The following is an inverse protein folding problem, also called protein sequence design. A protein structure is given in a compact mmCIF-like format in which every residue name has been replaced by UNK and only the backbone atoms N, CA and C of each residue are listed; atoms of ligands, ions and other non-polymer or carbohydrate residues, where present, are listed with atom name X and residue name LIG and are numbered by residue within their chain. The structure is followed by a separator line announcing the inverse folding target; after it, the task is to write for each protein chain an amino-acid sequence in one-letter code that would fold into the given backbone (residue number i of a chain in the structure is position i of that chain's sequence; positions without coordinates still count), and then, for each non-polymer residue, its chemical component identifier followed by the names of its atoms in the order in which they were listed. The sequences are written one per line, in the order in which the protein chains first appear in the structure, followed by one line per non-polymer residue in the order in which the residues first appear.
data_IF_446598205971
#
_entry.id   IF_446598205971
#
_cell.length_a   1.000
_cell.length_b   1.000
_cell.length_c   1.000
_cell.angle_alpha   90.00
_cell.angle_beta   90.00
_cell.angle_gamma   90.00
#
_symmetry.space_group_name_H-M   'P 1'
#
loop_
_entity.id
_entity.type
_entity.pdbx_description
1 polymer ?
#
# COMPACT_ATOMS: atom_id res chain seq x y z
N UNK A 1 3.01 10.93 -19.24
CA UNK A 1 2.73 9.45 -18.32
C UNK A 1 1.93 8.84 -18.16
N UNK A 2 0.73 9.19 -18.94
CA UNK A 2 -0.65 8.70 -19.19
C UNK A 2 -0.79 8.61 -20.03
N UNK A 3 -1.50 7.50 -20.75
CA UNK A 3 -1.99 7.58 -22.03
C UNK A 3 -3.14 5.78 -22.13
N UNK A 4 -4.14 6.76 -22.76
CA UNK A 4 -5.41 5.90 -23.06
C UNK A 4 -5.73 5.50 -24.59
N UNK A 5 -6.09 4.50 -24.81
CA UNK A 5 -6.50 3.97 -25.84
C UNK A 5 -8.39 4.15 -25.37
N UNK A 6 -8.97 5.09 -26.20
CA UNK A 6 -9.88 5.42 -26.03
C UNK A 6 -10.90 3.78 -26.76
N UNK A 7 -10.32 3.56 -27.84
CA UNK A 7 -10.98 2.35 -28.46
C UNK A 7 -11.19 1.09 -27.68
N UNK A 8 -9.94 0.41 -27.14
CA UNK A 8 -9.96 -0.55 -26.35
C UNK A 8 -9.93 -0.72 -24.87
N UNK A 9 -9.73 0.88 -24.81
CA UNK A 9 -10.10 0.86 -23.17
C UNK A 9 -8.84 0.56 -22.53
N UNK A 10 -7.78 0.95 -23.02
CA UNK A 10 -6.61 1.00 -22.55
C UNK A 10 -5.93 1.52 -21.65
N UNK A 11 -5.17 1.46 -20.58
CA UNK A 11 -4.61 2.40 -19.92
C UNK A 11 -3.13 2.57 -19.63
N UNK A 12 -2.21 2.90 -19.52
CA UNK A 12 -1.15 3.02 -19.76
C UNK A 12 -0.34 3.66 -18.98
N UNK A 13 0.54 3.74 -17.79
CA UNK A 13 0.84 4.64 -16.96
C UNK A 13 2.53 4.28 -17.18
N UNK A 14 3.13 4.95 -17.78
CA UNK A 14 4.45 4.72 -18.26
C UNK A 14 5.35 5.69 -17.41
N UNK A 15 6.88 5.58 -16.92
CA UNK A 15 7.80 5.97 -16.28
C UNK A 15 9.05 5.82 -17.28
N UNK A 16 9.72 6.00 -16.64
CA UNK A 16 11.04 5.81 -16.69
C UNK A 16 11.73 4.64 -17.19
N UNK A 17 11.42 3.31 -16.28
CA UNK A 17 12.28 2.28 -16.25
C UNK A 17 10.83 1.20 -15.95
N UNK A 18 9.48 2.13 -15.82
CA UNK A 18 8.66 1.05 -15.97
C UNK A 18 7.08 1.40 -16.93
N UNK A 19 6.85 0.18 -17.14
CA UNK A 19 5.12 0.55 -17.65
C UNK A 19 3.86 -0.28 -16.31
N UNK A 20 2.57 0.46 -16.20
CA UNK A 20 2.25 -0.44 -15.85
C UNK A 20 0.98 -0.02 -16.19
N UNK A 21 0.16 -1.25 -17.49
CA UNK A 21 -0.96 -1.20 -18.00
C UNK A 21 -2.32 -2.47 -17.47
N UNK A 22 -3.00 -1.76 -17.62
CA UNK A 22 -4.54 -2.41 -17.76
C UNK A 22 -5.95 -2.22 -18.54
N UNK A 23 -6.37 -2.93 -18.93
CA UNK A 23 -8.00 -2.51 -19.31
C UNK A 23 -8.84 -2.52 -18.98
N UNK A 24 -10.37 -2.16 -19.86
CA UNK A 24 -11.43 -2.85 -19.31
C UNK A 24 -11.62 -4.15 -20.19
N UNK A 25 -12.29 -5.27 -20.28
CA UNK A 25 -12.37 -6.50 -20.89
C UNK A 25 -14.06 -6.26 -21.00
N UNK A 26 -14.28 -7.63 -21.92
CA UNK A 26 -15.86 -7.41 -22.48
C UNK A 26 -16.82 -7.66 -21.46
N UNK A 27 -16.55 -7.87 -20.33
CA UNK A 27 -17.46 -7.96 -18.81
C UNK A 27 -17.67 -6.92 -18.35
N UNK A 28 -16.78 -5.61 -19.10
CA UNK A 28 -16.51 -4.43 -18.00
C UNK A 28 -15.71 -4.36 -16.82
N UNK A 29 -15.08 -5.62 -16.68
CA UNK A 29 -13.85 -5.73 -15.76
C UNK A 29 -12.56 -4.98 -15.83
N UNK A 30 -11.68 -4.95 -14.64
CA UNK A 30 -10.70 -4.14 -15.32
C UNK A 30 -9.68 -5.42 -14.91
N UNK A 31 -9.08 -5.38 -15.91
CA UNK A 31 -7.65 -6.91 -15.79
C UNK A 31 -6.54 -6.09 -15.95
N UNK A 32 -5.90 -6.58 -15.29
CA UNK A 32 -4.18 -6.41 -15.18
C UNK A 32 -3.53 -6.72 -16.86
N UNK A 33 -2.92 -6.45 -17.03
CA UNK A 33 -1.73 -6.55 -18.16
C UNK A 33 -0.60 -6.82 -18.05
N UNK A 34 0.06 -5.56 -17.76
CA UNK A 34 1.01 -5.71 -17.37
C UNK A 34 1.58 -5.02 -16.00
N UNK A 35 2.94 -5.14 -15.46
CA UNK A 35 3.43 -4.61 -14.48
C UNK A 35 5.10 -4.76 -14.26
N UNK A 36 6.01 -4.10 -14.66
CA UNK A 36 7.19 -4.21 -14.66
C UNK A 36 8.10 -3.11 -15.87
N UNK A 37 9.21 -3.81 -16.78
CA UNK A 37 10.37 -3.02 -17.63
C UNK A 37 8.99 -2.54 -18.56
N UNK A 38 9.21 -1.13 -18.93
CA UNK A 38 9.14 -0.13 -19.81
C UNK A 38 8.93 -0.90 -20.87
N UNK A 39 7.48 -0.78 -21.46
CA UNK A 39 7.32 -0.85 -22.65
C UNK A 39 7.15 0.21 -23.69
N UNK A 40 7.49 -0.27 -24.58
CA UNK A 40 7.76 0.88 -26.24
C UNK A 40 6.63 0.69 -27.19
N UNK A 41 6.52 1.90 -27.76
CA UNK A 41 5.76 1.57 -29.30
C UNK A 41 4.22 1.57 -28.51
N UNK A 42 3.33 1.10 -29.59
CA UNK A 42 1.79 1.14 -29.66
C UNK A 42 1.43 -0.40 -29.22
N UNK A 43 0.51 -0.29 -27.93
CA UNK A 43 0.16 -1.56 -27.29
C UNK A 43 -1.20 -1.82 -27.60
N UNK A 44 -1.55 -3.31 -28.08
CA UNK A 44 -2.67 -3.41 -28.22
C UNK A 44 -3.14 -4.48 -27.36
N UNK A 45 -4.52 -5.02 -27.15
CA UNK A 45 -5.09 -6.07 -26.11
C UNK A 45 -4.57 -7.37 -26.36
N UNK A 46 -4.75 -7.66 -27.99
CA UNK A 46 -4.08 -8.78 -28.83
C UNK A 46 -2.90 -9.57 -27.89
N UNK A 47 -2.29 -8.39 -27.46
CA UNK A 47 -0.73 -8.78 -26.85
C UNK A 47 -0.25 -8.88 -25.69
N UNK A 48 -1.52 -9.86 -24.58
CA UNK A 48 -2.16 -9.67 -23.49
C UNK A 48 -2.76 -10.53 -22.97
N UNK A 49 -3.91 -10.87 -24.28
CA UNK A 49 -4.94 -11.74 -23.62
C UNK A 49 -4.42 -13.28 -23.42
N UNK A 50 -4.48 -13.51 -22.71
CA UNK A 50 -3.91 -15.09 -21.62
C UNK A 50 -5.32 -15.73 -21.47
N UNK A 51 -6.32 -15.60 -21.78
CA UNK A 51 -7.44 -16.02 -21.42
C UNK A 51 -7.55 -17.10 -22.89
N UNK A 52 -8.16 -18.48 -22.06
CA UNK A 52 -7.96 -19.79 -22.66
C UNK A 52 -9.05 -20.09 -23.50
N UNK A 53 -9.36 -20.53 -24.51
CA UNK A 53 -10.09 -20.28 -25.96
C UNK A 53 -11.99 -21.16 -25.02
N UNK A 54 -11.53 -22.02 -23.73
CA UNK A 54 -12.34 -23.12 -23.56
C UNK A 54 -12.13 -23.32 -22.52
N UNK A 55 -13.62 -23.68 -21.93
CA UNK A 55 -13.65 -23.30 -20.00
C UNK A 55 -12.77 -24.04 -19.67
N UNK A 56 -12.36 -23.73 -18.49
CA UNK A 56 -11.66 -24.81 -17.54
C UNK A 56 -12.47 -25.58 -16.84
N UNK A 57 -12.23 -26.93 -16.14
CA UNK A 57 -13.26 -27.83 -15.72
C UNK A 57 -12.58 -27.41 -14.30
N UNK A 58 -13.74 -27.32 -13.31
CA UNK A 58 -13.77 -26.99 -11.41
C UNK A 58 -14.07 -25.15 -12.01
N UNK A 59 -13.37 -24.42 -12.57
CA UNK A 59 -13.84 -23.24 -12.64
C UNK A 59 -15.23 -22.59 -13.06
N UNK A 60 -15.59 -21.30 -12.17
CA UNK A 60 -16.58 -20.54 -12.69
C UNK A 60 -16.37 -19.53 -13.62
N UNK A 61 -17.08 -19.51 -15.07
CA UNK A 61 -17.07 -19.11 -15.93
C UNK A 61 -18.07 -17.84 -15.42
N UNK A 62 -17.77 -16.50 -15.36
CA UNK A 62 -18.13 -15.06 -15.03
C UNK A 62 -19.59 -15.10 -16.77
N UNK A 63 -19.26 -14.81 -17.51
CA UNK A 63 -19.83 -14.59 -18.74
C UNK A 63 -19.06 -15.15 -19.81
N UNK A 64 -19.99 -15.69 -21.00
CA UNK A 64 -19.52 -15.67 -22.40
C UNK A 64 -19.68 -14.81 -23.42
N UNK A 65 -18.16 -14.58 -23.75
CA UNK A 65 -18.42 -13.67 -25.09
C UNK A 65 -17.72 -14.77 -25.83
N UNK A 66 -16.19 -14.11 -26.75
CA UNK A 66 -15.59 -14.73 -27.39
C UNK A 66 -14.69 -16.34 -26.97
N UNK A 67 -14.11 -15.72 -25.87
CA UNK A 67 -13.88 -16.66 -24.89
C UNK A 67 -14.42 -16.82 -23.36
N UNK A 68 -14.65 -17.44 -22.82
CA UNK A 68 -15.02 -17.37 -21.39
C UNK A 68 -13.96 -16.86 -20.31
N UNK A 69 -15.19 -15.78 -19.69
CA UNK A 69 -14.15 -15.34 -18.66
C UNK A 69 -14.15 -16.02 -17.29
N UNK A 70 -12.82 -16.08 -17.07
CA UNK A 70 -12.71 -16.92 -15.87
C UNK A 70 -11.85 -15.99 -14.87
N UNK A 71 -12.41 -15.27 -13.45
CA UNK A 71 -11.95 -14.38 -13.14
C UNK A 71 -10.96 -15.25 -12.05
N UNK A 72 -11.11 -16.51 -11.98
CA UNK A 72 -10.10 -17.34 -11.17
C UNK A 72 -9.10 -16.73 -11.62
N UNK A 73 -8.35 -17.01 -12.48
CA UNK A 73 -7.08 -17.20 -13.84
C UNK A 73 -6.51 -15.53 -14.66
N UNK A 74 -7.88 -14.49 -14.29
CA UNK A 74 -7.56 -13.33 -14.86
C UNK A 74 -6.76 -12.59 -13.71
N UNK A 75 -5.85 -12.13 -14.61
CA UNK A 75 -5.19 -10.98 -13.96
C UNK A 75 -5.96 -9.63 -13.47
N UNK A 76 -6.59 -9.19 -12.27
CA UNK A 76 -7.32 -8.50 -12.32
C UNK A 76 -6.90 -6.62 -11.51
N UNK A 77 -7.74 -5.94 -11.35
CA UNK A 77 -7.02 -4.32 -10.49
C UNK A 77 -7.64 -4.12 -9.68
N UNK A 78 -9.42 -4.80 -9.39
CA UNK A 78 -9.53 -5.17 -7.97
C UNK A 78 -10.31 -6.61 -7.92
N UNK A 79 -10.45 -6.83 -6.43
CA UNK A 79 -11.36 -8.21 -6.51
C UNK A 79 -12.73 -8.50 -5.94
N UNK A 80 -13.04 -9.46 -5.87
CA UNK A 80 -14.16 -9.38 -4.47
C UNK A 80 -14.89 -10.45 -4.52
N UNK A 81 -15.36 -10.88 -3.51
CA UNK A 81 -16.04 -12.32 -3.93
C UNK A 81 -17.25 -12.77 -4.43
N UNK A 82 -17.57 -13.49 -4.72
CA UNK A 82 -18.88 -14.52 -5.04
C UNK A 82 -19.06 -14.65 -6.67
N UNK A 83 -18.26 -14.19 -7.30
CA UNK A 83 -18.27 -14.32 -8.89
C UNK A 83 -17.28 -15.08 -9.53
N UNK A 84 -16.75 -16.03 -9.09
CA UNK A 84 -16.01 -17.20 -9.04
C UNK A 84 -14.23 -16.64 -9.41
N UNK A 85 -13.80 -15.74 -8.94
CA UNK A 85 -12.61 -15.70 -8.08
C UNK A 85 -12.08 -16.25 -6.28
N UNK A 86 -11.81 -16.84 -6.23
CA UNK A 86 -11.39 -18.02 -5.29
C UNK A 86 -9.82 -17.45 -4.25
N UNK A 87 -9.38 -16.70 -5.12
CA UNK A 87 -7.90 -15.88 -4.54
C UNK A 87 -8.55 -15.04 -3.50
N UNK A 88 -7.68 -14.34 -2.76
CA UNK A 88 -8.20 -13.31 -1.84
C UNK A 88 -8.25 -12.09 -2.14
N UNK A 89 -9.82 -11.83 -1.66
CA UNK A 89 -10.72 -10.17 -2.52
C UNK A 89 -9.74 -9.05 -2.09
N UNK A 90 -9.35 -8.01 -2.58
CA UNK A 90 -9.16 -6.77 -1.95
C UNK A 90 -10.45 -6.20 -1.51
N UNK A 91 -11.64 -6.37 -1.57
CA UNK A 91 -12.72 -5.66 -0.98
C UNK A 91 -13.90 -6.95 -0.52
N UNK A 92 -14.19 -6.65 0.97
CA UNK A 92 -15.35 -7.80 1.26
C UNK A 92 -15.98 -6.86 2.31
N UNK A 93 -17.68 -6.69 1.20
CA UNK A 93 -18.26 -6.09 2.55
C UNK A 93 -19.95 -7.14 2.49
N UNK A 94 -20.83 -6.17 3.73
CA UNK A 94 -22.12 -6.61 3.37
C UNK A 94 -23.11 -5.71 3.17
N UNK A 95 -24.46 -6.21 2.45
CA UNK A 95 -25.19 -5.20 2.26
C UNK A 95 -26.35 -5.70 3.92
N UNK A 96 -26.95 -4.05 3.53
CA UNK A 96 -28.35 -4.50 4.71
C UNK A 96 -29.17 -5.85 4.67
N UNK A 97 -29.11 -6.73 3.85
CA UNK A 97 -29.63 -7.57 3.21
C UNK A 97 -28.51 -8.61 3.89
N UNK A 98 -27.62 -8.42 4.17
CA UNK A 98 -27.05 -9.92 4.50
C UNK A 98 -26.23 -10.32 3.07
N UNK A 99 -26.28 -9.50 1.54
CA UNK A 99 -25.22 -9.65 0.82
C UNK A 99 -23.79 -9.38 0.17
N UNK A 100 -23.30 -10.42 0.17
CA UNK A 100 -21.82 -10.27 -0.08
C UNK A 100 -20.32 -10.51 -1.27
N UNK A 101 -21.82 -10.95 -2.36
CA UNK A 101 -21.37 -10.66 -3.31
C UNK A 101 -21.05 -9.64 -4.09
N UNK A 102 -20.47 -9.46 -4.73
CA UNK A 102 -20.43 -7.82 -5.56
C UNK A 102 -19.72 -7.77 -6.95
N UNK A 103 -20.50 -6.94 -7.96
CA UNK A 103 -19.71 -6.83 -9.16
C UNK A 103 -19.55 -6.03 -9.91
N UNK A 104 -18.52 -5.25 -9.19
CA UNK A 104 -18.35 -3.98 -9.88
C UNK A 104 -17.91 -3.65 -11.48
N UNK A 105 -18.48 -2.93 -11.94
CA UNK A 105 -18.46 -2.98 -13.49
C UNK A 105 -17.58 -1.70 -13.86
N UNK A 106 -16.76 -1.17 -14.87
CA UNK A 106 -16.28 -0.05 -15.57
C UNK A 106 -18.01 1.03 -16.12
N UNK A 107 -17.54 1.96 -14.88
CA UNK A 107 -18.62 3.26 -16.11
C UNK A 107 -17.36 4.21 -16.38
N UNK A 108 -16.43 5.31 -15.76
CA UNK A 108 -15.73 5.97 -16.52
C UNK A 108 -14.31 6.21 -16.13
N UNK A 109 -13.67 7.15 -16.93
CA UNK A 109 -12.39 7.86 -15.80
C UNK A 109 -12.31 8.98 -15.98
N UNK A 110 -11.05 9.65 -15.41
CA UNK A 110 -11.05 10.84 -15.54
C UNK A 110 -9.46 11.28 -15.01
N UNK A 111 -9.10 12.25 -16.08
CA UNK A 111 -7.24 12.38 -15.50
C UNK A 111 -8.01 13.98 -14.63
N UNK A 112 -7.31 13.44 -13.51
CA UNK A 112 -7.22 14.51 -12.68
C UNK A 112 -5.87 15.02 -11.90
N UNK A 113 -5.75 16.40 -11.99
CA UNK A 113 -4.02 17.09 -11.82
C UNK A 113 -3.52 17.03 -10.35
N UNK A 114 -5.01 17.57 -9.57
CA UNK A 114 -4.20 16.85 -8.01
C UNK A 114 -5.31 16.48 -7.51
N UNK A 115 -4.99 15.33 -6.57
CA UNK A 115 -5.90 14.50 -5.54
C UNK A 115 -5.51 14.86 -4.49
N UNK A 116 -6.24 15.27 -3.57
CA UNK A 116 -5.73 15.19 -2.04
C UNK A 116 -7.07 14.76 -1.13
N UNK A 117 -6.68 13.86 -0.43
CA UNK A 117 -7.54 13.59 0.44
C UNK A 117 -7.62 13.80 2.25
N UNK A 118 -8.42 14.35 2.58
CA UNK A 118 -8.05 15.11 3.91
C UNK A 118 -8.00 14.10 4.87
N UNK A 119 -7.35 14.27 5.95
CA UNK A 119 -7.15 13.60 7.01
C UNK A 119 -6.46 12.02 7.05
N UNK A 120 -5.61 11.78 6.13
CA UNK A 120 -4.71 10.98 6.10
C UNK A 120 -3.33 11.42 5.61
N UNK A 121 -1.96 10.72 6.01
CA UNK A 121 -0.67 11.72 5.07
C UNK A 121 -1.11 11.04 3.52
N UNK A 122 0.09 11.41 2.94
CA UNK A 122 -0.40 10.86 1.65
C UNK A 122 0.72 11.62 0.81
N UNK A 123 1.38 11.11 -0.16
CA UNK A 123 2.28 11.81 -1.36
C UNK A 123 1.75 12.68 -2.06
N UNK A 124 2.56 13.96 -2.57
CA UNK A 124 2.33 14.53 -3.38
C UNK A 124 2.58 13.76 -4.78
N UNK A 125 1.31 13.95 -5.61
CA UNK A 125 1.29 13.71 -6.76
C UNK A 125 0.98 14.38 -8.20
N UNK A 126 1.75 14.08 -9.26
CA UNK A 126 1.81 14.35 -9.89
C UNK A 126 0.37 14.34 -10.80
N UNK A 127 -0.23 13.87 -11.95
CA UNK A 127 -1.48 13.80 -12.57
C UNK A 127 -1.84 12.36 -12.13
N UNK A 128 -3.47 11.83 -12.18
CA UNK A 128 -4.22 10.95 -11.30
C UNK A 128 -5.09 10.36 -12.42
N UNK A 129 -5.37 8.86 -12.73
CA UNK A 129 -5.78 8.53 -13.37
C UNK A 129 -6.95 7.96 -12.44
N UNK A 130 -8.20 7.99 -12.23
CA UNK A 130 -9.42 7.83 -11.55
C UNK A 130 -10.21 6.96 -12.50
N UNK A 131 -10.22 5.80 -12.24
CA UNK A 131 -11.03 4.93 -12.61
C UNK A 131 -12.62 4.66 -12.17
N UNK A 132 -13.92 4.98 -12.51
CA UNK A 132 -15.07 4.81 -11.63
C UNK A 132 -15.80 3.50 -11.98
N UNK A 133 -16.01 2.81 -11.24
CA UNK A 133 -16.82 1.20 -11.17
C UNK A 133 -17.92 1.63 -10.23
N UNK A 134 -18.71 0.75 -11.26
CA UNK A 134 -20.08 0.80 -10.19
C UNK A 134 -20.70 -0.90 -9.89
N UNK A 135 -21.19 -0.81 -8.53
CA UNK A 135 -21.74 -2.61 -8.65
C UNK A 135 -22.71 -2.99 -9.39
N UNK A 136 -22.79 -3.61 -9.80
CA UNK A 136 -24.03 -4.20 -10.90
C UNK A 136 -25.66 -4.96 -10.15
N UNK A 137 -25.36 -4.63 -8.88
CA UNK A 137 -26.90 -5.20 -8.42
C UNK A 137 -27.06 -3.96 -7.09
N UNK A 138 -26.21 -3.00 -6.73
CA UNK A 138 -26.37 -2.01 -5.52
C UNK A 138 -25.63 -0.85 -6.11
N UNK A 139 -26.37 0.35 -5.61
CA UNK A 139 -25.88 1.74 -5.31
C UNK A 139 -24.77 2.38 -4.75
N UNK A 140 -23.83 1.43 -4.84
CA UNK A 140 -22.28 0.89 -4.25
C UNK A 140 -21.28 1.46 -5.54
N UNK A 141 -20.57 2.85 -5.25
CA UNK A 141 -18.99 3.25 -6.35
C UNK A 141 -17.89 2.90 -5.94
N UNK A 142 -17.21 2.55 -6.52
CA UNK A 142 -15.52 2.70 -5.81
C UNK A 142 -14.51 3.71 -7.01
N UNK A 143 -14.13 4.24 -6.88
CA UNK A 143 -13.04 5.31 -7.75
C UNK A 143 -12.12 4.61 -7.33
N UNK A 144 -11.13 4.28 -8.17
CA UNK A 144 -9.20 3.21 -8.12
C UNK A 144 -8.72 4.81 -8.55
N UNK A 145 -7.42 4.96 -7.68
CA UNK A 145 -6.95 6.09 -7.57
C UNK A 145 -5.77 5.78 -8.57
N UNK A 146 -4.94 5.87 -9.34
CA UNK A 146 -3.29 5.50 -9.93
C UNK A 146 -2.70 6.87 -10.24
N UNK A 147 -1.62 6.73 -9.30
CA UNK A 147 -0.94 8.39 -9.62
C UNK A 147 1.15 7.62 -9.94
N UNK A 148 1.58 7.77 -10.90
CA UNK A 148 3.07 7.41 -11.60
C UNK A 148 3.70 8.89 -11.13
N UNK A 149 4.59 8.68 -10.28
CA UNK A 149 5.69 9.82 -10.49
C UNK A 149 6.95 9.50 -10.75
N UNK A 150 7.84 10.81 -11.14
CA UNK A 150 9.21 10.64 -11.61
C UNK A 150 9.98 9.72 -11.25
N UNK A 151 9.55 9.14 -10.02
CA UNK A 151 10.29 8.42 -9.60
C UNK A 151 10.62 7.31 -9.47
N UNK A 152 9.34 6.66 -10.66
CA UNK A 152 8.99 5.24 -11.19
C UNK A 152 8.29 4.84 -9.72
N UNK A 153 8.01 5.51 -8.95
CA UNK A 153 6.54 4.95 -7.80
C UNK A 153 5.20 5.46 -8.21
N UNK A 154 4.60 3.91 -8.19
CA UNK A 154 2.71 4.23 -8.80
C UNK A 154 2.39 4.07 -7.32
N UNK A 155 1.54 5.20 -6.86
CA UNK A 155 0.47 5.48 -6.06
C UNK A 155 -0.80 4.70 -6.22
N UNK A 156 -1.52 4.13 -5.17
CA UNK A 156 -2.47 3.78 -5.44
C UNK A 156 -3.59 3.90 -4.36
N UNK A 157 -4.79 3.98 -4.58
CA UNK A 157 -5.70 4.56 -2.99
C UNK A 157 -7.56 3.95 -3.63
N UNK A 158 -8.38 3.67 -3.35
CA UNK A 158 -9.47 3.40 -3.53
C UNK A 158 -10.78 3.90 -2.79
N UNK A 159 -11.22 4.72 -2.85
CA UNK A 159 -12.59 5.58 -2.20
C UNK A 159 -13.96 4.68 -2.53
N UNK A 160 -14.56 3.95 -1.66
CA UNK A 160 -15.94 3.92 -1.67
C UNK A 160 -16.99 4.26 -1.46
N UNK A 161 -18.05 4.57 -1.83
CA UNK A 161 -19.05 5.69 -2.33
C UNK A 161 -20.31 4.80 -1.68
N UNK A 162 -21.08 4.93 -0.75
CA UNK A 162 -22.54 4.16 -0.36
C UNK A 162 -23.68 5.19 -1.18
N UNK A 163 -23.77 4.85 -1.94
CA UNK A 163 -25.00 5.58 -2.95
C UNK A 163 -26.74 5.21 -2.37
N UNK A 164 -26.09 3.96 -1.66
CA UNK A 164 -27.82 3.18 -1.55
C UNK A 164 -28.36 4.05 -0.32
N UNK A 165 -29.48 3.34 -0.03
CA UNK A 165 -30.60 3.56 0.91
C UNK A 165 -30.34 3.31 2.17
N UNK A 166 -29.54 2.08 2.84
CA UNK A 166 -28.82 1.91 3.79
C UNK A 166 -27.31 1.40 4.14
N UNK A 167 -27.32 0.92 5.38
CA UNK A 167 -25.83 1.23 5.67
C UNK A 167 -25.23 -0.13 4.44
N UNK A 168 -23.65 0.40 4.27
CA UNK A 168 -22.91 -0.98 4.50
C UNK A 168 -21.83 -1.02 5.01
N UNK A 169 -21.52 -2.26 5.39
CA UNK A 169 -20.36 -2.86 6.46
C UNK A 169 -19.53 -3.09 5.45
N UNK A 170 -18.25 -2.73 5.31
CA UNK A 170 -16.73 -2.74 5.26
C UNK A 170 -16.23 -3.71 5.98
N UNK A 171 -16.00 -4.68 5.68
CA UNK A 171 -15.19 -6.43 6.75
C UNK A 171 -13.79 -6.39 6.07
N UNK A 172 -13.31 -5.77 5.03
CA UNK A 172 -12.04 -5.75 4.02
C UNK A 172 -11.89 -4.44 3.08
N UNK A 173 -10.76 -3.64 3.18
CA UNK A 173 -10.67 -3.17 1.86
C UNK A 173 -9.25 -2.74 2.12
N UNK A 174 -8.72 -3.07 1.27
CA UNK A 174 -7.10 -2.85 0.84
C UNK A 174 -7.05 -1.67 -0.43
N UNK A 175 -5.95 -1.16 -0.07
CA UNK A 175 -5.69 0.13 -0.98
C UNK A 175 -4.75 -0.19 -2.14
N UNK A 176 -4.59 -1.86 -2.36
CA UNK A 176 -4.48 -1.69 -3.80
C UNK A 176 -4.13 -3.44 -4.16
N UNK A 177 -4.24 -3.67 -5.47
CA UNK A 177 -4.26 -5.08 -5.75
C UNK A 177 -3.00 -5.04 -7.00
N UNK A 178 -2.23 -5.89 -7.00
CA UNK A 178 -1.53 -6.46 -8.02
C UNK A 178 -0.96 -8.20 -8.33
N UNK A 179 -2.12 -8.28 -9.67
CA UNK A 179 -1.59 -9.40 -10.24
C UNK A 179 -0.49 -9.67 -11.08
N UNK A 180 0.29 -10.86 -10.77
CA UNK A 180 1.34 -11.14 -12.15
C UNK A 180 1.42 -12.69 -12.43
N UNK A 181 1.52 -12.52 -13.82
CA UNK A 181 1.47 -13.51 -14.72
C UNK A 181 2.70 -14.70 -14.11
N UNK A 182 3.19 -14.76 -13.18
CA UNK A 182 3.83 -15.80 -12.55
C UNK A 182 4.49 -16.17 -11.33
N UNK A 183 4.90 -16.77 -10.38
CA UNK A 183 5.17 -16.90 -9.32
C UNK A 183 6.91 -17.16 -8.83
N UNK A 184 7.74 -16.69 -9.61
CA UNK A 184 8.94 -17.22 -9.49
C UNK A 184 9.72 -15.76 -8.79
N UNK A 185 9.43 -15.60 -7.61
CA UNK A 185 9.57 -14.93 -7.17
C UNK A 185 10.21 -15.47 -5.64
N UNK A 186 11.36 -14.14 -4.82
CA UNK A 186 11.76 -14.31 -3.60
C UNK A 186 10.75 -13.21 -2.87
N UNK A 187 10.17 -13.26 -2.16
CA UNK A 187 9.95 -12.32 -0.95
C UNK A 187 10.81 -11.80 0.09
N UNK A 188 10.97 -10.28 -0.19
CA UNK A 188 12.20 -10.37 0.90
C UNK A 188 11.34 -9.07 2.19
N UNK A 189 11.03 -9.27 3.92
CA UNK A 189 10.16 -8.37 4.66
C UNK A 189 11.22 -7.99 5.58
N UNK A 190 11.20 -7.35 5.91
CA UNK A 190 11.66 -6.46 7.47
C UNK A 190 10.87 -7.03 8.68
N UNK A 191 11.56 -7.82 9.43
CA UNK A 191 11.24 -8.63 10.19
C UNK A 191 11.47 -7.51 11.31
N UNK A 192 11.50 -8.05 13.39
CA UNK A 192 11.87 -7.75 14.12
C UNK A 192 11.16 -7.94 15.52
N UNK A 193 11.54 -7.15 16.61
CA UNK A 193 11.10 -6.79 17.68
C UNK A 193 11.82 -5.59 18.61
N UNK A 194 11.02 -5.51 19.46
CA UNK A 194 11.78 -4.13 20.16
C UNK A 194 12.96 -4.34 20.33
N UNK A 195 14.11 -3.00 20.13
CA UNK A 195 15.71 -3.34 20.27
C UNK A 195 16.26 -4.05 18.89
N UNK A 196 15.57 -4.56 17.98
CA UNK A 196 16.05 -5.35 17.04
C UNK A 196 15.05 -5.20 15.82
N UNK A 197 14.70 -4.15 15.44
CA UNK A 197 13.54 -4.02 13.80
C UNK A 197 14.22 -4.34 12.38
N UNK A 198 13.31 -4.52 11.57
CA UNK A 198 13.67 -4.78 10.53
C UNK A 198 15.18 -5.24 10.02
N UNK A 199 15.58 -6.40 10.42
CA UNK A 199 16.13 -7.71 9.76
C UNK A 199 15.50 -8.07 8.52
N UNK A 200 16.23 -7.62 7.50
CA UNK A 200 16.04 -8.40 6.34
C UNK A 200 15.52 -9.61 6.25
N UNK A 201 14.72 -10.56 5.68
CA UNK A 201 14.19 -11.78 5.31
C UNK A 201 14.11 -12.19 4.18
N UNK A 202 14.46 -13.11 3.33
CA UNK A 202 14.66 -13.60 2.00
C UNK A 202 13.63 -15.06 2.19
N UNK A 203 12.41 -15.27 1.38
CA UNK A 203 11.88 -16.87 1.49
C UNK A 203 11.60 -16.32 0.23
N UNK A 204 11.88 -17.81 -0.84
CA UNK A 204 11.18 -17.91 -1.74
C UNK A 204 9.54 -18.13 -1.74
N UNK A 205 8.94 -17.45 -2.54
CA UNK A 205 7.62 -17.67 -2.52
C UNK A 205 7.16 -19.37 -3.16
N UNK A 206 6.20 -19.79 -2.37
CA UNK A 206 5.34 -20.76 -2.60
C UNK A 206 3.91 -20.59 -3.01
N UNK A 207 2.92 -22.06 -3.05
CA UNK A 207 1.62 -21.82 -3.55
C UNK A 207 0.92 -21.56 -1.95
N UNK A 208 0.31 -21.04 -1.96
CA UNK A 208 -1.20 -20.48 -0.82
C UNK A 208 -0.78 -19.21 -0.36
N UNK A 209 -0.89 -18.43 0.36
CA UNK A 209 -1.06 -16.93 1.52
C UNK A 209 0.23 -17.11 2.45
N UNK A 210 1.10 -15.84 1.67
CA UNK A 210 1.76 -15.51 2.77
C UNK A 210 1.17 -13.99 3.20
N UNK A 211 0.80 -13.87 4.76
CA UNK A 211 0.93 -12.86 5.55
C UNK A 211 1.84 -12.10 6.04
N UNK A 212 1.91 -10.35 6.12
CA UNK A 212 2.45 -9.78 6.60
C UNK A 212 1.41 -8.73 7.48
N UNK A 213 1.47 -8.76 8.55
CA UNK A 213 0.61 -7.58 9.40
C UNK A 213 1.33 -7.37 10.78
N UNK A 214 -0.07 -6.42 11.08
CA UNK A 214 0.24 -5.78 12.37
C UNK A 214 -1.63 -5.72 12.95
N UNK A 215 -1.15 -6.27 14.13
CA UNK A 215 -2.67 -5.69 14.77
C UNK A 215 -2.85 -5.09 16.31
N UNK A 216 -1.57 -4.14 16.42
CA UNK A 216 -1.33 -3.58 17.71
C UNK A 216 -1.91 -2.33 17.69
N UNK A 217 -2.73 -1.79 16.41
CA UNK A 217 -2.91 -0.47 16.28
C UNK A 217 -2.09 0.53 15.84
N UNK A 218 -0.74 -0.04 15.53
CA UNK A 218 0.46 0.67 14.78
C UNK A 218 1.14 -0.48 14.38
N UNK A 219 2.12 0.24 12.95
CA UNK A 219 2.46 -0.52 11.99
C UNK A 219 3.35 -1.27 13.03
N UNK A 220 4.00 -1.94 14.00
CA UNK A 220 5.01 -2.21 14.71
C UNK A 220 6.43 -2.03 14.42
N UNK A 221 7.03 -3.10 15.43
CA UNK A 221 8.52 -3.01 15.37
C UNK A 221 8.32 -4.92 15.02
N UNK A 222 7.48 -5.69 15.14
CA UNK A 222 7.72 -7.18 14.49
C UNK A 222 7.62 -7.63 12.75
N UNK A 223 6.83 -6.46 11.87
CA UNK A 223 6.65 -6.60 10.87
C UNK A 223 6.51 -5.07 10.40
N UNK A 224 7.13 -5.15 9.22
CA UNK A 224 7.14 -3.81 8.56
C UNK A 224 6.33 -3.75 7.60
N UNK A 225 5.42 -2.29 7.47
CA UNK A 225 4.48 -2.44 5.89
C UNK A 225 5.38 -2.35 4.77
N UNK A 226 6.35 -2.37 4.59
CA UNK A 226 7.69 -2.43 3.58
C UNK A 226 7.55 -3.80 3.21
N UNK A 227 7.72 -4.28 1.77
CA UNK A 227 7.93 -5.53 1.35
C UNK A 227 8.57 -5.58 -0.23
N UNK A 228 9.31 -6.30 -0.58
CA UNK A 228 9.71 -6.34 -2.18
C UNK A 228 9.55 -8.12 -2.60
N UNK A 229 9.68 -8.27 -3.69
CA UNK A 229 9.64 -9.33 -4.47
C UNK A 229 10.46 -9.18 -5.63
N UNK A 230 11.51 -10.27 -5.42
CA UNK A 230 12.60 -9.86 -6.37
C UNK A 230 12.31 -11.12 -7.18
N UNK A 231 12.85 -10.99 -8.93
CA UNK A 231 12.78 -12.25 -9.56
C UNK A 231 13.72 -13.13 -9.03
N UNK A 232 13.43 -14.55 -9.40
CA UNK A 232 14.50 -15.55 -8.70
C UNK A 232 15.70 -15.23 -8.94
N UNK A 233 15.97 -14.82 -9.97
CA UNK A 233 17.59 -14.24 -10.50
C UNK A 233 18.15 -12.97 -10.28
N UNK A 234 17.63 -12.25 -9.65
CA UNK A 234 17.78 -10.92 -9.55
C UNK A 234 18.28 -10.66 -7.86
N UNK A 235 19.10 -9.52 -7.82
CA UNK A 235 20.14 -9.41 -6.83
C UNK A 235 20.40 -7.72 -6.86
N UNK A 236 21.42 -7.31 -5.68
CA UNK A 236 21.98 -6.45 -5.37
C UNK A 236 21.94 -5.28 -6.40
N UNK A 237 21.82 -5.37 -7.76
CA UNK A 237 22.23 -4.63 -8.45
C UNK A 237 21.87 -4.70 -10.08
N UNK A 238 21.05 -5.76 -9.83
CA UNK A 238 20.43 -6.69 -11.29
C UNK A 238 19.01 -6.98 -11.10
N UNK A 239 18.25 -7.10 -12.06
CA UNK A 239 17.30 -8.40 -12.56
C UNK A 239 15.68 -7.59 -11.58
N UNK A 240 15.04 -7.56 -12.04
CA UNK A 240 13.69 -7.32 -11.96
C UNK A 240 13.08 -7.31 -10.72
N UNK A 241 13.11 -5.98 -9.55
CA UNK A 241 12.77 -6.29 -8.42
C UNK A 241 11.60 -4.92 -7.99
N UNK A 242 10.47 -5.70 -7.04
CA UNK A 242 9.25 -4.63 -7.24
C UNK A 242 9.20 -4.63 -5.33
N UNK A 243 9.11 -3.29 -5.39
CA UNK A 243 9.20 -3.27 -4.18
C UNK A 243 7.44 -2.31 -3.81
N UNK A 244 6.34 -2.49 -2.58
CA UNK A 244 6.03 -2.35 -1.58
C UNK A 244 5.92 -1.73 -0.45
N UNK A 245 4.89 -0.74 -0.02
CA UNK A 245 4.80 -0.04 1.33
C UNK A 245 3.56 0.49 1.18
N UNK A 246 3.34 1.12 2.22
CA UNK A 246 1.73 1.73 2.72
C UNK A 246 2.19 3.16 3.52
N UNK A 247 1.40 4.08 3.05
CA UNK A 247 1.24 5.59 3.69
C UNK A 247 0.05 5.24 4.79
N UNK A 248 0.58 4.54 5.82
CA UNK A 248 -0.03 4.07 7.12
C UNK A 248 0.69 4.04 7.93
N UNK A 249 0.06 4.54 9.62
CA UNK A 249 0.74 4.08 10.61
C UNK A 249 0.29 3.07 11.35
N UNK A 250 -0.82 2.53 11.07
CA UNK A 250 -1.76 1.85 11.85
C UNK A 250 -1.70 0.27 11.75
N UNK A 251 -2.91 -0.89 12.38
CA UNK A 251 -2.58 -2.01 11.99
C UNK A 251 -2.65 -2.19 10.11
N UNK A 252 -1.60 -2.96 9.78
CA UNK A 252 -1.69 -3.04 8.19
C UNK A 252 -1.60 -4.54 7.96
N UNK A 253 -1.93 -4.88 6.90
CA UNK A 253 -1.79 -6.58 6.27
C UNK A 253 -1.72 -6.12 5.01
N UNK A 254 -0.78 -7.11 4.17
CA UNK A 254 -0.34 -7.58 3.04
C UNK A 254 -0.62 -8.53 2.88
N UNK A 255 -1.36 -9.36 1.79
CA UNK A 255 -1.20 -10.37 1.45
C UNK A 255 -0.76 -11.08 -0.09
N UNK A 256 -0.01 -12.08 -0.24
CA UNK A 256 1.07 -12.35 -1.18
C UNK A 256 0.67 -14.01 -1.58
N UNK A 257 -0.37 -14.24 -2.16
CA UNK A 257 -1.04 -15.16 -2.82
C UNK A 257 -0.29 -16.18 -3.80
N UNK A 258 0.01 -17.24 -3.88
CA UNK A 258 0.72 -17.80 -4.89
C UNK A 258 -0.64 -18.69 -5.32
N UNK A 259 -1.76 -18.37 -6.36
CA UNK A 259 -2.51 -19.45 -6.78
C UNK A 259 -2.34 -20.68 -7.22
N UNK A 260 -3.12 -22.05 -7.70
CA UNK A 260 -3.00 -22.93 -7.92
C UNK A 260 -2.47 -22.89 -9.63
N UNK A 261 -2.64 -22.07 -10.35
CA UNK A 261 -2.41 -21.34 -11.51
C UNK A 261 -1.13 -20.63 -11.76
N UNK A 262 -0.29 -20.28 -10.67
CA UNK A 262 1.02 -20.14 -11.10
C UNK A 262 1.32 -18.37 -11.56
N UNK A 263 0.06 -17.75 -10.82
CA UNK A 263 -0.01 -16.36 -10.57
C UNK A 263 0.17 -16.06 -9.59
N UNK A 264 0.71 -15.11 -8.92
CA UNK A 264 1.25 -14.29 -7.89
C UNK A 264 0.04 -12.95 -7.86
N UNK A 265 -0.38 -12.93 -6.91
CA UNK A 265 -1.53 -11.95 -6.16
C UNK A 265 -0.60 -11.04 -5.19
N UNK A 266 -0.98 -9.92 -5.03
CA UNK A 266 -0.59 -8.79 -4.19
C UNK A 266 -1.47 -7.92 -3.25
N UNK A 267 -2.13 -8.06 -2.48
CA UNK A 267 -3.23 -7.20 -1.83
C UNK A 267 -2.64 -6.63 -0.74
N UNK A 268 -2.42 -5.12 -0.16
CA UNK A 268 -1.97 -4.81 0.46
C UNK A 268 -2.55 -3.02 1.48
N UNK A 269 -3.16 -3.13 2.62
CA UNK A 269 -3.62 -2.23 3.25
C UNK A 269 -3.98 -1.96 4.52
N UNK A 270 -5.32 -1.85 4.55
CA UNK A 270 -5.91 -1.92 6.53
C UNK A 270 -5.64 -3.32 6.77
N UNK A 271 -5.54 -3.63 8.28
CA UNK A 271 -5.47 -4.94 8.52
C UNK A 271 -6.89 -5.22 8.50
N UNK A 272 -7.23 -6.79 8.11
CA UNK A 272 -9.20 -7.04 8.02
C UNK A 272 -9.31 -7.61 9.31
N UNK A 273 -8.50 -7.92 10.48
CA UNK A 273 -8.53 -8.27 11.76
C UNK A 273 -9.53 -7.54 12.61
N UNK A 274 -10.63 -7.81 13.11
CA UNK A 274 -11.48 -6.93 13.93
C UNK A 274 -11.97 -5.56 13.08
N UNK A 275 -11.71 -5.63 12.03
CA UNK A 275 -11.99 -4.48 11.37
C UNK A 275 -13.58 -4.25 10.80
N UNK A 276 -14.06 -3.52 11.35
CA UNK A 276 -15.57 -3.55 10.87
C UNK A 276 -15.89 -2.27 10.51
N UNK A 277 -16.36 -1.52 9.50
CA UNK A 277 -16.26 -0.28 9.08
C UNK A 277 -17.85 -0.23 8.59
N UNK A 278 -18.78 0.70 9.71
CA UNK A 278 -20.54 0.85 9.43
C UNK A 278 -20.28 2.16 7.95
N UNK A 279 -20.64 2.34 6.65
CA UNK A 279 -20.73 3.26 5.70
C UNK A 279 -22.08 3.64 5.81
N UNK A 280 -22.37 4.80 5.93
CA UNK A 280 -24.06 5.16 6.00
C UNK A 280 -23.90 5.86 4.78
N UNK A 281 -25.21 5.79 4.20
CA UNK A 281 -26.33 6.50 2.99
C UNK A 281 -25.44 7.76 2.85
N UNK A 282 -25.00 8.21 1.44
CA UNK A 282 -23.85 9.07 1.30
C UNK A 282 -22.97 9.19 2.07
N UNK A 283 -21.91 8.41 2.41
CA UNK A 283 -21.15 8.55 3.08
C UNK A 283 -19.79 7.59 2.06
N UNK A 284 -18.73 8.27 2.29
CA UNK A 284 -17.37 7.64 1.61
C UNK A 284 -16.32 7.08 2.38
N UNK A 285 -15.83 5.76 2.08
CA UNK A 285 -14.46 5.30 2.68
C UNK A 285 -13.12 5.16 2.12
N UNK A 286 -12.14 6.14 2.72
CA UNK A 286 -11.11 6.28 1.44
C UNK A 286 -10.21 5.41 2.52
N UNK A 287 -9.40 4.59 1.62
CA UNK A 287 -8.34 3.56 1.65
C UNK A 287 -6.68 4.63 2.22
N UNK A 288 -5.88 4.31 3.14
CA UNK A 288 -4.28 5.21 3.04
C UNK A 288 -4.02 4.42 1.23
N UNK A 289 -2.70 5.59 1.39
CA UNK A 289 -1.95 5.11 -0.20
C UNK A 289 -1.36 4.42 0.20
N UNK A 290 -1.43 2.57 -1.17
CA UNK A 290 -0.13 2.11 -1.12
C UNK A 290 1.07 2.17 -2.27
N UNK A 291 1.65 2.64 -1.89
CA UNK A 291 3.20 2.82 -3.04
C UNK A 291 3.41 1.40 -3.14
N UNK A 292 3.96 1.23 -4.92
CA UNK A 292 4.78 0.23 -5.78
C UNK A 292 5.56 0.82 -6.29
N UNK A 293 7.21 0.16 -6.42
CA UNK A 293 8.24 0.83 -7.66
C UNK A 293 8.35 -0.55 -8.18
N UNK A 294 8.98 -0.63 -9.30
CA UNK A 294 9.35 -1.69 -10.41
C UNK A 294 10.77 -1.08 -10.53
N UNK A 295 12.54 -1.80 -10.30
CA UNK A 295 13.29 -1.41 -11.10
C UNK A 295 14.05 -3.08 -11.78
N UNK A 296 14.87 -2.75 -12.85
CA UNK A 296 15.27 -4.11 -13.23
C UNK A 296 17.00 -4.08 -12.94
N UNK A 297 17.04 -2.83 -11.80
CA UNK A 297 18.64 -3.00 -11.15
C UNK A 297 18.33 -3.36 -10.03
N UNK A 298 17.65 -4.32 -9.77
CA UNK A 298 17.77 -4.86 -8.39
C UNK A 298 17.51 -4.42 -6.89
N UNK A 299 17.37 -4.69 -5.53
CA UNK A 299 16.96 -3.94 -4.60
C UNK A 299 17.88 -1.98 -4.69
N UNK A 300 18.84 -2.18 -5.47
CA UNK A 300 19.70 -0.95 -5.10
C UNK A 300 18.53 0.01 -6.06
N UNK A 301 17.96 -0.25 -7.24
CA UNK A 301 17.27 0.58 -7.99
C UNK A 301 16.21 0.90 -7.19
N UNK A 302 15.51 -0.01 -6.81
CA UNK A 302 14.48 -0.34 -5.99
C UNK A 302 14.75 0.59 -4.48
N UNK A 303 15.42 0.54 -3.99
CA UNK A 303 15.67 1.55 -2.72
C UNK A 303 15.70 3.08 -3.01
N UNK A 304 16.95 3.32 -4.73
CA UNK A 304 16.56 4.41 -4.89
C UNK A 304 15.77 5.15 -5.06
N UNK A 305 14.59 4.10 -6.00
CA UNK A 305 13.61 4.79 -6.26
C UNK A 305 12.30 5.36 -4.69
N UNK A 306 12.21 4.37 -4.07
CA UNK A 306 11.68 4.52 -2.49
C UNK A 306 11.83 5.65 -1.91
N UNK A 307 13.74 5.86 -1.60
CA UNK A 307 14.67 7.10 -0.98
C UNK A 307 13.89 8.14 -1.67
N UNK A 308 14.06 8.74 -2.69
CA UNK A 308 13.92 9.58 -3.60
C UNK A 308 12.42 10.15 -3.85
N UNK A 309 11.64 9.19 -3.67
CA UNK A 309 9.80 9.51 -3.65
C UNK A 309 9.31 9.99 -2.32
N UNK A 310 10.19 8.98 -1.38
CA UNK A 310 9.62 9.65 0.51
C UNK A 310 10.42 11.28 0.41
N UNK A 311 11.60 11.23 0.30
CA UNK A 311 12.45 12.64 0.36
C UNK A 311 11.44 14.06 -0.40
N UNK A 312 11.22 13.54 -1.63
CA UNK A 312 10.43 14.80 -2.57
C UNK A 312 9.13 14.84 -2.58
N UNK A 313 8.60 13.61 -2.11
CA UNK A 313 6.87 13.70 -1.87
C UNK A 313 6.15 13.40 -1.17
N UNK A 314 6.59 13.05 -0.07
CA UNK A 314 6.16 12.80 1.63
C UNK A 314 6.80 13.99 2.62
N UNK A 315 8.09 14.02 2.39
CA UNK A 315 8.72 14.66 3.55
C UNK A 315 9.50 16.29 3.46
N UNK A 316 9.58 16.08 2.02
CA UNK A 316 9.57 17.54 1.59
C UNK A 316 10.11 18.28 2.30
N UNK A 317 11.57 17.74 3.27
CA UNK A 317 12.97 18.81 4.11
C UNK A 317 14.12 18.40 3.86
N UNK A 318 14.75 19.23 3.18
CA UNK A 318 15.88 18.89 2.85
C UNK A 318 17.09 19.88 3.88
N UNK A 319 16.63 20.16 4.84
CA UNK A 319 17.46 20.75 6.09
C UNK A 319 17.97 19.68 6.58
N UNK A 320 19.63 20.08 6.96
CA UNK A 320 20.42 19.20 7.46
C UNK A 320 19.84 19.14 8.98
N UNK A 321 19.73 17.52 9.82
CA UNK A 321 19.55 17.18 10.68
C UNK A 321 20.50 17.61 11.79
N UNK A 322 20.24 18.82 12.94
CA UNK A 322 21.44 18.86 14.05
C UNK A 322 21.92 17.94 14.79
N UNK A 323 22.76 17.69 14.84
CA UNK A 323 23.86 16.59 15.57
C UNK A 323 23.21 17.24 17.15
N UNK A 324 22.08 16.08 17.80
CA UNK A 324 21.80 16.65 19.03
C UNK A 324 22.40 15.29 20.06
N UNK A 325 21.88 16.24 21.35
CA UNK A 325 22.50 15.14 22.53
C UNK A 325 21.15 15.20 23.28
N UNK A 326 20.71 13.53 23.63
CA UNK A 326 19.60 13.60 23.95
C UNK A 326 19.61 12.88 25.70
N UNK A 327 18.97 13.55 26.66
CA UNK A 327 19.70 12.91 28.12
C UNK A 327 19.14 11.58 28.63
N UNK A 328 18.18 10.95 27.87
CA UNK A 328 17.43 9.52 28.38
C UNK A 328 18.47 8.24 28.26
N UNK A 329 19.32 7.83 28.23
CA UNK A 329 20.33 6.78 28.71
C UNK A 329 21.44 7.60 29.56
N UNK A 330 21.63 9.14 29.76
CA UNK A 330 22.39 9.32 30.40
C UNK A 330 21.94 9.92 31.99
N UNK A 331 20.53 10.01 31.97
CA UNK A 331 20.26 10.59 33.49
C UNK A 331 18.82 9.46 33.46
N UNK A 332 18.25 9.15 32.65
CA UNK A 332 16.95 8.30 32.97
C UNK A 332 15.85 9.61 33.45
N UNK A 333 15.41 8.84 34.43
CA UNK A 333 14.70 10.00 35.17
C UNK A 333 15.17 10.93 36.29
N UNK A 334 16.53 10.34 36.54
CA UNK A 334 17.57 11.11 38.07
C UNK A 334 17.58 12.00 37.08
N UNK A 335 16.94 13.45 36.94
CA UNK A 335 17.91 14.74 36.48
C UNK A 335 17.23 15.82 37.69
N UNK A 336 17.55 16.67 37.31
CA UNK A 336 17.43 18.47 37.94
C UNK A 336 18.06 19.34 36.79
N UNK A 337 17.58 20.17 36.73
CA UNK A 337 18.01 21.91 36.01
C UNK A 337 19.35 21.73 35.91
N UNK A 338 20.04 21.94 37.73
CA UNK A 338 21.71 22.09 37.28
C UNK A 338 22.47 20.56 36.33
N UNK A 339 22.01 19.85 36.77
CA UNK A 339 22.35 18.28 35.99
C UNK A 339 22.22 18.51 34.21
N UNK A 340 21.07 18.80 33.96
CA UNK A 340 20.72 18.77 32.46
C UNK A 340 21.41 19.99 32.08
N UNK A 341 21.70 21.65 32.59
CA UNK A 341 22.37 22.41 32.16
C UNK A 341 23.89 22.42 32.29
N UNK A 342 24.64 21.52 33.09
CA UNK A 342 25.91 20.99 32.72
C UNK A 342 26.29 20.04 31.57
N UNK A 343 25.22 19.00 30.95
CA UNK A 343 25.10 17.79 30.32
C UNK A 343 25.15 19.21 29.03
N UNK A 344 24.36 20.09 28.68
CA UNK A 344 24.02 20.95 27.80
C UNK A 344 25.52 21.86 27.63
N UNK A 345 25.85 22.20 28.32
CA UNK A 345 27.08 23.05 28.52
C UNK A 345 28.44 22.07 27.78
N UNK A 346 28.21 20.42 28.30
CA UNK A 346 29.43 19.63 27.66
C UNK A 346 28.97 19.47 26.32
N UNK A 347 27.65 19.27 25.94
CA UNK A 347 27.41 18.85 24.18
C UNK A 347 28.03 20.15 23.54
N UNK A 348 27.62 21.65 23.83
CA UNK A 348 28.00 22.44 23.55
C UNK A 348 29.71 22.52 22.83
N UNK A 349 29.95 22.19 24.15
CA UNK A 349 31.87 22.17 23.51
C UNK A 349 32.05 21.10 22.98
N UNK A 350 31.07 20.29 22.63
CA UNK A 350 31.52 18.67 21.62
C UNK A 350 31.17 19.26 20.43
N UNK A 351 30.55 20.39 20.04
CA UNK A 351 29.91 20.89 19.25
C UNK A 351 28.63 20.14 18.84
N UNK A 352 27.52 20.04 19.82
CA UNK A 352 26.18 19.22 19.51
C UNK A 352 25.63 20.69 19.07
N UNK A 353 24.50 20.59 18.24
CA UNK A 353 23.57 22.20 17.71
C UNK A 353 22.49 21.72 18.44
N UNK A 354 22.10 20.87 19.30
CA UNK A 354 20.45 20.49 19.84
C UNK A 354 20.71 19.86 21.24
N UNK A 355 20.00 20.19 22.18
CA UNK A 355 19.63 19.43 23.44
C UNK A 355 18.66 18.91 23.11
N UNK A 356 18.04 17.95 23.30
CA UNK A 356 16.90 17.33 23.68
C UNK A 356 16.40 16.92 25.03
N UNK A 357 15.57 17.66 25.89
CA UNK A 357 14.99 17.06 27.28
C UNK A 357 14.20 16.15 27.01
N UNK A 358 14.15 14.88 27.42
CA UNK A 358 13.67 13.47 27.35
C UNK A 358 12.90 12.84 28.39
N UNK A 359 12.25 11.66 28.70
CA UNK A 359 11.03 11.92 29.89
C UNK A 359 11.68 11.73 31.23
N UNK A 360 10.12 12.55 31.98
CA UNK A 360 10.70 13.28 33.36
C UNK A 360 10.34 14.75 33.44
N UNK A 361 10.15 15.41 32.52
CA UNK A 361 10.31 16.68 32.47
C UNK A 361 8.65 17.43 33.01
N UNK A 362 8.15 16.30 32.86
CA UNK A 362 6.54 17.28 33.23
C UNK A 362 5.34 16.45 34.23
N UNK A 363 4.69 17.18 34.81
CA UNK A 363 3.80 16.25 35.99
C UNK A 363 4.83 16.13 37.42
N UNK A 364 4.50 15.54 37.28
CA UNK A 364 5.30 14.22 39.00
C UNK A 364 5.94 13.17 38.33
N UNK A 365 6.38 13.02 36.99
CA UNK A 365 7.00 12.26 36.35
C UNK A 365 8.87 11.71 37.02
N UNK A 366 8.69 10.56 37.85
CA UNK A 366 9.63 10.46 38.69
C UNK A 366 9.89 9.22 38.17
N UNK A 367 9.26 8.69 37.61
CA UNK A 367 9.33 7.20 36.72
C UNK A 367 8.39 6.81 35.44
N UNK A 368 8.17 5.63 35.45
CA UNK A 368 7.06 5.39 33.58
C UNK A 368 6.29 4.83 34.70
N UNK A 369 5.82 5.18 35.73
CA UNK A 369 4.43 4.82 36.72
C UNK A 369 3.49 5.91 36.19
N UNK A 370 3.97 7.29 36.35
CA UNK A 370 2.72 8.24 36.12
C UNK A 370 2.70 9.54 35.54
N UNK A 371 2.09 9.92 35.38
CA UNK A 371 1.89 11.33 34.86
C UNK A 371 1.76 11.24 33.29
N UNK A 372 1.62 10.54 32.71
CA UNK A 372 1.22 10.58 31.45
C UNK A 372 -0.46 11.32 31.10
N UNK A 373 -0.17 12.29 30.51
CA UNK A 373 -1.16 13.03 30.39
C UNK A 373 -1.36 14.52 30.76
N UNK A 374 0.13 14.75 31.98
CA UNK A 374 0.04 15.75 32.61
C UNK A 374 0.89 16.65 32.42
N UNK A 375 0.85 17.72 30.90
CA UNK A 375 2.03 18.10 30.32
C UNK A 375 2.12 19.33 30.54
N UNK A 376 2.72 19.55 32.02
CA UNK A 376 3.27 20.86 32.82
C UNK A 376 4.61 20.53 33.46
N UNK A 377 5.47 21.54 33.42
CA UNK A 377 6.65 21.45 34.16
C UNK A 377 6.88 20.93 35.23
N UNK A 378 7.61 19.69 35.63
CA UNK A 378 8.02 19.37 36.62
C UNK A 378 8.79 20.25 37.95
N UNK A 379 8.39 21.01 38.00
CA UNK A 379 8.61 22.01 39.20
C UNK A 379 10.22 21.69 40.00
N UNK A 380 9.54 20.10 40.51
CA UNK A 380 10.67 19.86 41.56
C UNK A 380 12.13 19.67 40.86
N UNK A 381 12.11 19.20 39.49
CA UNK A 381 13.40 19.29 38.97
C UNK A 381 14.16 20.26 38.06
N UNK A 382 13.16 21.13 37.24
CA UNK A 382 13.20 22.24 36.48
C UNK A 382 13.44 23.52 37.26
#
# INVERSE_FOLDING_TARGET
MISIDATERLFHLQGKHLSYVFAVDASSSLVHLHYGPRLEGTLDWAMFDDNPPLELGSSTTLEHHDKPINLHITSLELSTYGKGDYREPTLHMETAEGYRSLHFRYVSHTLKKQVHFPDMPQAEKNETLCITLQDADHDVELELYYSLTDEDVLVRNIVLRNGSRDDLILDRMFSAHYDFKHCAFTLIKLDGAWLRERHAHSIPLSYGVFKLDSKKGVSSSDHNPFFALQGKEAGEQFGDTYGFNLIYSGSFEALIEVSPHDLTRVVHGINSFDFKWRLKPGEQFITPESISTYSPSGLSGMRDNLHRFTNHRIVKDDRLRPILYNNWEATYFDFNARKIIKLARAAKRLGAECFCLDDGWFGTRDDDHQSLGDWVEHRKKL
#
